data_IF_364903728883
#
_entry.id   IF_364903728883
#
_cell.length_a   1.000
_cell.length_b   1.000
_cell.length_c   1.000
_cell.angle_alpha   90.00
_cell.angle_beta   90.00
_cell.angle_gamma   90.00
#
_symmetry.space_group_name_H-M   'P 1'
#
loop_
_entity.id
_entity.type
_entity.pdbx_description
1 polymer ?
#
# COMPACT_ATOMS: atom_id res chain seq x y z
N UNK A 1 6.44 -5.80 -11.20
CA UNK A 1 5.78 -7.09 -10.05
C UNK A 1 4.78 -7.13 -10.30
N UNK A 2 4.46 -8.22 -9.90
CA UNK A 2 2.15 -8.70 -10.52
C UNK A 2 1.06 -7.83 -9.77
N UNK A 3 1.78 -6.83 -8.61
CA UNK A 3 0.57 -6.18 -7.72
C UNK A 3 -0.71 -5.24 -8.65
N UNK A 4 0.26 -4.32 -8.94
CA UNK A 4 -0.20 -3.57 -10.45
C UNK A 4 0.13 -3.37 -12.00
N UNK A 5 -0.79 -3.17 -12.30
CA UNK A 5 -0.59 -3.12 -13.49
C UNK A 5 -1.96 -2.16 -13.61
N UNK A 6 -2.15 -0.36 -14.37
CA UNK A 6 -3.33 0.28 -14.48
C UNK A 6 -3.08 0.74 -15.55
N UNK A 7 -3.58 0.97 -16.72
CA UNK A 7 -4.11 1.79 -17.65
C UNK A 7 -5.13 2.82 -16.34
N UNK A 8 -4.46 4.18 -16.91
CA UNK A 8 -4.89 5.37 -16.55
C UNK A 8 -6.14 5.87 -16.89
N UNK A 9 -6.83 7.13 -16.65
CA UNK A 9 -7.72 7.45 -16.65
C UNK A 9 -7.50 8.22 -18.20
N UNK A 10 -8.27 8.24 -19.60
CA UNK A 10 -7.79 8.57 -20.65
C UNK A 10 -7.51 7.14 -21.53
N UNK A 11 -7.29 6.27 -20.84
CA UNK A 11 -6.21 5.05 -22.03
C UNK A 11 -5.45 4.94 -22.69
N UNK A 12 -4.33 6.13 -22.84
CA UNK A 12 -3.47 6.66 -22.92
C UNK A 12 -1.80 6.01 -22.20
N UNK A 13 -1.45 6.10 -21.05
CA UNK A 13 -0.83 5.74 -20.29
C UNK A 13 -0.78 4.41 -18.97
N UNK A 14 0.41 3.70 -18.97
CA UNK A 14 0.30 2.76 -18.01
C UNK A 14 0.80 3.11 -17.17
N UNK A 15 0.99 2.39 -15.72
CA UNK A 15 0.93 3.25 -14.63
C UNK A 15 1.35 1.26 -13.94
N UNK A 16 2.55 1.14 -13.79
CA UNK A 16 3.05 0.18 -13.49
C UNK A 16 4.04 -0.27 -11.94
N UNK A 17 4.03 -1.16 -11.16
CA UNK A 17 5.05 -1.44 -10.22
C UNK A 17 6.30 -2.49 -10.58
N UNK A 18 6.99 -2.00 -10.18
CA UNK A 18 8.20 -2.49 -10.63
C UNK A 18 9.47 -3.11 -9.48
N UNK A 19 10.44 -3.58 -9.49
CA UNK A 19 11.19 -4.18 -8.31
C UNK A 19 12.66 -3.91 -9.27
N UNK A 20 13.72 -3.19 -8.21
CA UNK A 20 15.00 -3.42 -8.60
C UNK A 20 16.07 -3.74 -7.21
N UNK A 21 17.23 -4.31 -7.60
CA UNK A 21 17.71 -5.13 -6.68
C UNK A 21 19.08 -3.40 -6.71
N UNK A 22 19.01 -3.39 -5.20
CA UNK A 22 20.20 -2.05 -4.97
C UNK A 22 21.65 -2.27 -4.19
N UNK A 23 22.32 -2.26 -4.10
CA UNK A 23 23.57 -2.29 -3.50
C UNK A 23 23.37 -1.83 -2.15
N UNK A 24 23.46 -2.43 -0.79
CA UNK A 24 23.18 -1.97 0.39
C UNK A 24 23.92 -2.38 1.58
N UNK A 25 24.80 -1.44 2.64
CA UNK A 25 25.26 -1.81 3.97
C UNK A 25 24.26 -1.64 4.76
N UNK A 26 23.84 -3.58 5.05
CA UNK A 26 22.94 -3.71 6.37
C UNK A 26 23.70 -3.65 7.95
N UNK A 27 24.92 -3.66 8.06
CA UNK A 27 25.30 -3.12 9.26
C UNK A 27 24.53 -2.44 9.94
N UNK A 28 23.65 -1.54 10.19
CA UNK A 28 22.98 -1.10 11.35
C UNK A 28 21.71 -1.70 11.45
N UNK A 29 21.52 -3.18 10.53
CA UNK A 29 20.12 -3.49 10.72
C UNK A 29 21.09 -4.97 11.42
N UNK A 30 21.62 -5.02 11.46
CA UNK A 30 22.83 -6.65 11.91
C UNK A 30 23.13 -7.66 10.85
N UNK A 31 23.04 -6.92 9.88
CA UNK A 31 23.52 -7.32 8.40
C UNK A 31 24.70 -7.57 8.45
N UNK A 32 24.69 -7.74 6.65
CA UNK A 32 25.92 -7.99 5.88
C UNK A 32 26.92 -6.39 5.77
N UNK A 33 27.92 -5.72 5.38
CA UNK A 33 28.26 -4.69 4.96
C UNK A 33 28.15 -4.83 3.25
N UNK A 34 28.23 -5.97 2.80
CA UNK A 34 27.63 -5.85 1.11
C UNK A 34 26.44 -6.94 1.25
N UNK A 35 25.36 -5.99 1.83
CA UNK A 35 24.05 -6.66 0.90
C UNK A 35 23.51 -6.30 0.32
N UNK A 36 22.24 -6.39 0.04
CA UNK A 36 21.03 -5.64 -1.30
C UNK A 36 20.06 -5.60 -0.76
N UNK A 37 19.03 -4.48 -1.14
CA UNK A 37 17.94 -4.04 -0.88
C UNK A 37 16.89 -4.55 -2.24
N UNK A 38 16.35 -5.31 -2.49
CA UNK A 38 14.91 -5.55 -3.39
C UNK A 38 14.21 -4.25 -2.76
N UNK A 39 14.25 -2.77 -3.81
CA UNK A 39 13.23 -1.93 -3.33
C UNK A 39 11.29 -1.58 -4.67
N UNK A 40 10.57 -1.35 -4.41
CA UNK A 40 9.72 -0.99 -5.79
C UNK A 40 10.01 0.34 -6.09
N UNK A 41 9.65 0.66 -7.67
CA UNK A 41 9.62 2.15 -8.20
C UNK A 41 8.68 1.65 -9.13
N UNK A 42 7.81 2.66 -9.46
CA UNK A 42 6.70 3.16 -10.08
C UNK A 42 7.03 3.82 -11.17
N UNK A 43 6.79 3.30 -12.41
CA UNK A 43 6.76 3.79 -13.41
C UNK A 43 5.11 4.23 -14.27
N UNK A 44 4.91 5.11 -15.30
CA UNK A 44 4.22 5.79 -15.85
C UNK A 44 4.86 5.70 -17.23
N UNK A 45 4.23 5.06 -18.20
CA UNK A 45 5.16 5.43 -19.69
C UNK A 45 3.32 5.24 -20.74
N UNK A 46 3.89 5.89 -21.79
CA UNK A 46 3.02 5.88 -23.04
C UNK A 46 3.22 4.52 -23.67
N UNK A 47 1.65 3.54 -23.89
CA UNK A 47 1.18 3.12 -24.19
C UNK A 47 1.87 2.48 -25.86
N UNK A 48 1.51 3.59 -26.48
CA UNK A 48 1.83 3.34 -28.08
C UNK A 48 3.19 3.62 -28.32
N UNK A 49 4.37 4.48 -27.13
CA UNK A 49 5.45 4.98 -27.99
C UNK A 49 5.80 4.02 -26.75
N UNK A 50 5.67 3.51 -25.85
CA UNK A 50 6.73 2.77 -24.58
C UNK A 50 7.43 3.93 -24.09
N UNK A 51 7.67 5.19 -24.30
CA UNK A 51 7.83 6.00 -23.69
C UNK A 51 7.73 6.47 -22.29
N UNK A 52 9.27 6.55 -21.40
CA UNK A 52 8.65 6.52 -19.98
C UNK A 52 8.66 8.20 -19.80
N UNK A 53 7.26 8.58 -18.92
CA UNK A 53 6.84 9.80 -18.60
C UNK A 53 7.30 10.00 -17.15
N UNK A 54 6.96 9.39 -16.37
CA UNK A 54 7.48 9.37 -14.82
C UNK A 54 7.67 8.31 -14.17
N UNK A 55 8.78 8.30 -13.05
CA UNK A 55 9.27 7.23 -12.32
C UNK A 55 9.63 7.87 -11.15
N UNK A 56 9.50 6.64 -10.16
CA UNK A 56 9.39 7.31 -8.63
C UNK A 56 9.99 5.90 -7.46
N UNK A 57 10.64 6.07 -6.55
CA UNK A 57 11.89 5.35 -6.17
C UNK A 57 11.63 5.31 -5.00
N UNK A 58 11.06 3.94 -4.19
CA UNK A 58 11.50 3.82 -2.52
C UNK A 58 12.28 4.33 -1.98
N UNK A 59 13.24 3.56 -2.57
CA UNK A 59 14.88 3.94 -1.98
C UNK A 59 15.34 4.93 -2.14
N UNK A 60 14.75 6.47 -2.67
CA UNK A 60 15.21 7.71 -2.53
C UNK A 60 14.02 8.70 -1.23
N UNK A 61 13.31 7.98 -1.76
CA UNK A 61 12.29 9.07 -0.93
C UNK A 61 11.67 8.39 0.46
N UNK A 62 11.65 7.30 0.69
CA UNK A 62 11.46 6.11 1.99
C UNK A 62 12.62 6.28 2.67
N UNK A 63 12.95 6.25 4.01
CA UNK A 63 13.58 5.78 5.27
C UNK A 63 13.80 4.41 5.38
N UNK A 64 14.41 3.47 5.29
CA UNK A 64 14.16 1.84 5.34
C UNK A 64 14.47 1.78 6.99
N UNK A 65 14.73 2.57 7.84
CA UNK A 65 14.56 2.62 9.34
C UNK A 65 12.99 2.64 10.02
N UNK A 66 12.05 3.15 8.97
CA UNK A 66 10.70 3.59 9.33
C UNK A 66 10.11 2.17 8.70
N UNK A 67 10.54 1.22 8.69
CA UNK A 67 9.71 -0.23 8.14
C UNK A 67 9.45 -0.66 9.42
N UNK A 68 8.08 -1.43 9.31
CA UNK A 68 7.71 -2.38 10.29
C UNK A 68 8.27 -3.96 10.11
N UNK A 69 9.19 -4.05 9.12
CA UNK A 69 9.31 -5.56 9.01
C UNK A 69 11.23 -5.08 9.44
N UNK A 70 11.05 -6.05 10.20
CA UNK A 70 13.20 -5.85 11.52
C UNK A 70 13.48 -6.91 9.97
N UNK A 71 15.14 -6.81 9.59
CA UNK A 71 16.01 -7.15 8.97
C UNK A 71 16.11 -8.59 9.46
N UNK A 72 16.05 -8.39 10.75
CA UNK A 72 16.40 -9.51 11.23
C UNK A 72 15.28 -10.88 11.31
N UNK A 73 13.82 -10.31 11.78
CA UNK A 73 12.99 -11.33 11.71
C UNK A 73 12.40 -12.24 10.45
N UNK A 74 13.02 -11.00 9.34
CA UNK A 74 12.53 -11.29 7.74
C UNK A 74 13.21 -12.56 7.12
N UNK A 75 12.78 -13.57 7.90
CA UNK A 75 13.38 -15.38 7.30
C UNK A 75 12.51 -15.38 5.57
N UNK A 76 11.24 -14.44 5.46
CA UNK A 76 10.42 -14.67 4.60
C UNK A 76 10.44 -13.03 3.88
N UNK A 77 11.08 -12.54 4.44
CA UNK A 77 10.86 -11.11 3.67
C UNK A 77 12.14 -11.03 2.80
N UNK A 78 13.53 -12.09 2.77
CA UNK A 78 14.64 -11.81 2.41
C UNK A 78 14.01 -12.64 1.34
N UNK A 79 14.13 -12.16 -0.17
CA UNK A 79 13.86 -12.60 -1.25
C UNK A 79 15.41 -12.51 -2.09
N UNK A 80 15.54 -13.62 -2.70
CA UNK A 80 16.85 -13.80 -3.51
C UNK A 80 17.55 -12.94 -2.25
N UNK A 81 18.66 -13.10 -1.47
CA UNK A 81 19.45 -12.50 -0.27
C UNK A 81 19.34 -10.86 -0.18
N UNK A 82 17.86 -10.48 -0.89
CA UNK A 82 18.04 -9.23 -0.61
C UNK A 82 16.89 -9.09 0.40
N UNK A 83 16.84 -7.60 1.14
CA UNK A 83 15.81 -7.36 1.90
C UNK A 83 14.61 -6.50 1.39
N UNK A 84 13.89 -6.95 1.22
CA UNK A 84 12.38 -5.80 0.88
C UNK A 84 11.82 -5.28 2.06
N UNK A 85 11.58 -4.13 1.79
CA UNK A 85 11.63 -3.00 3.23
C UNK A 85 10.34 -2.42 3.15
N UNK A 86 9.83 -1.90 2.09
CA UNK A 86 8.55 -0.81 1.69
C UNK A 86 7.56 -1.90 0.85
N UNK A 87 7.72 -3.05 -0.20
CA UNK A 87 6.37 -3.62 -0.33
C UNK A 87 5.54 -2.49 -0.62
N UNK A 88 5.48 -2.09 -2.04
CA UNK A 88 4.58 -1.81 -2.25
C UNK A 88 3.33 -2.35 -3.49
N UNK A 89 2.14 -2.22 -2.80
CA UNK A 89 0.95 -3.29 -3.11
C UNK A 89 -0.10 -2.58 -4.58
N UNK A 90 0.10 -0.94 -4.21
CA UNK A 90 -0.64 -0.39 -5.57
C UNK A 90 0.04 0.69 -5.27
N UNK A 91 -0.27 1.31 -6.44
CA UNK A 91 0.06 2.92 -7.16
C UNK A 91 -1.42 3.10 -8.21
N UNK A 92 -1.89 4.68 -7.74
CA UNK A 92 -3.07 4.92 -8.18
C UNK A 92 -2.73 6.69 -8.81
N UNK A 93 -3.16 7.30 -10.17
CA UNK A 93 -2.49 8.88 -10.48
C UNK A 93 -4.20 9.18 -10.51
N UNK A 94 -4.30 10.42 -9.87
CA UNK A 94 -5.87 11.41 -9.35
C UNK A 94 -5.93 12.08 -10.73
N UNK A 95 -7.11 12.56 -10.71
CA UNK A 95 -7.58 13.78 -12.26
C UNK A 95 -6.71 15.20 -12.15
N UNK A 96 -5.65 15.55 -11.05
CA UNK A 96 -5.32 16.47 -10.94
C UNK A 96 -3.52 16.01 -11.15
N UNK A 97 -3.39 14.86 -11.29
CA UNK A 97 -2.32 13.61 -11.77
C UNK A 97 -1.62 13.61 -10.49
N UNK A 98 -1.85 13.88 -9.38
CA UNK A 98 -1.30 13.28 -7.75
C UNK A 98 -0.85 11.75 -7.80
N UNK A 99 -0.09 11.05 -7.40
CA UNK A 99 0.14 9.70 -7.31
C UNK A 99 -0.47 9.30 -5.63
N UNK A 100 -0.90 8.29 -5.70
CA UNK A 100 -1.18 7.42 -4.62
C UNK A 100 -0.82 6.38 -4.31
N UNK A 101 0.06 5.96 -3.38
CA UNK A 101 1.19 4.78 -3.13
C UNK A 101 0.67 3.68 -1.71
N UNK A 102 0.91 2.50 -1.80
CA UNK A 102 0.55 1.82 -1.04
C UNK A 102 1.70 1.13 -0.02
N UNK A 103 2.55 1.23 0.67
CA UNK A 103 3.38 0.19 1.23
C UNK A 103 3.02 -0.28 2.44
N UNK A 104 3.14 -1.65 2.32
CA UNK A 104 2.41 -2.87 2.93
C UNK A 104 3.42 -2.49 4.65
N UNK A 105 4.71 -2.81 4.53
CA UNK A 105 5.97 -2.60 5.46
C UNK A 105 6.18 -1.39 5.85
N UNK A 106 5.47 -0.60 5.84
CA UNK A 106 4.72 0.62 6.18
C UNK A 106 3.78 1.05 7.00
N UNK A 107 3.17 0.38 6.60
CA UNK A 107 1.41 0.26 7.18
C UNK A 107 0.99 1.74 6.69
N UNK A 108 1.72 2.11 5.44
CA UNK A 108 0.94 4.05 5.19
C UNK A 108 0.97 3.66 3.23
N UNK A 109 -0.31 5.03 3.22
CA UNK A 109 -0.27 5.80 2.19
C UNK A 109 0.63 6.82 2.08
N UNK A 110 0.69 7.41 0.64
CA UNK A 110 1.77 8.61 0.32
C UNK A 110 0.67 9.18 -0.54
N UNK A 111 0.38 10.06 -0.80
CA UNK A 111 0.61 11.06 -1.61
C UNK A 111 1.77 11.53 -1.96
N UNK A 112 2.11 11.73 -3.20
CA UNK A 112 3.06 12.16 -3.68
C UNK A 112 2.74 13.80 -5.43
N UNK A 113 3.62 14.42 -5.19
CA UNK A 113 4.03 15.16 -6.49
C UNK A 113 4.26 14.65 -7.68
N UNK A 114 3.53 15.18 -8.96
CA UNK A 114 4.23 14.11 -10.24
C UNK A 114 5.48 15.27 -10.43
N UNK A 115 5.57 16.18 -10.29
CA UNK A 115 6.91 17.06 -10.91
C UNK A 115 7.82 17.12 -9.75
N UNK A 116 7.57 17.35 -8.31
CA UNK A 116 8.94 17.56 -7.50
C UNK A 116 9.14 16.25 -6.69
N UNK A 117 8.34 14.74 -6.76
CA UNK A 117 8.45 13.83 -6.26
C UNK A 117 8.62 13.61 -5.06
N UNK A 118 8.44 14.58 -4.42
CA UNK A 118 8.02 14.76 -3.02
C UNK A 118 7.47 14.56 -2.09
N UNK A 119 7.08 13.51 -0.92
CA UNK A 119 5.69 13.16 -0.26
C UNK A 119 5.15 14.42 0.10
N UNK A 120 3.68 14.56 -0.31
CA UNK A 120 2.98 15.75 0.02
C UNK A 120 2.61 15.79 1.23
N UNK A 121 2.31 14.32 1.57
CA UNK A 121 1.60 14.13 3.10
C UNK A 121 2.00 12.51 3.00
N UNK A 122 1.69 11.68 4.04
CA UNK A 122 1.49 10.47 4.29
C UNK A 122 0.88 10.08 5.49
N UNK A 123 -0.08 9.47 6.01
CA UNK A 123 -1.23 8.39 6.15
C UNK A 123 -1.05 6.81 6.35
N UNK A 124 -0.76 6.76 7.94
CA UNK A 124 -0.51 5.58 8.67
C UNK A 124 0.87 5.50 8.41
N UNK A 125 1.74 4.61 9.12
CA UNK A 125 3.07 4.51 9.51
C UNK A 125 3.02 5.46 10.50
N UNK A 126 4.86 5.32 10.99
CA UNK A 126 5.35 5.86 11.94
C UNK A 126 5.44 7.43 11.46
N UNK A 127 5.21 7.98 10.71
CA UNK A 127 5.40 9.55 10.62
C UNK A 127 4.33 10.13 10.10
N UNK A 128 3.27 9.31 10.61
CA UNK A 128 1.59 10.26 9.59
C UNK A 128 1.29 11.02 9.91
N UNK A 129 1.28 12.28 9.24
CA UNK A 129 0.71 13.36 9.06
C UNK A 129 -0.74 13.63 9.88
N UNK A 130 -1.58 12.50 9.76
CA UNK A 130 -3.31 12.25 10.21
C UNK A 130 -3.30 11.67 11.48
N UNK A 131 -4.40 12.31 11.96
CA UNK A 131 -4.64 11.37 13.34
C UNK A 131 -5.90 10.53 13.12
N UNK A 132 -6.06 9.30 13.84
CA UNK A 132 -6.84 8.61 13.59
C UNK A 132 -7.93 8.68 14.89
N UNK A 133 -8.63 8.25 14.43
CA UNK A 133 -10.12 8.68 15.48
C UNK A 133 -10.99 7.47 15.20
N UNK A 134 -11.46 6.89 16.24
CA UNK A 134 -12.89 5.98 16.07
C UNK A 134 -12.37 4.51 15.52
N UNK A 135 -11.29 3.83 16.05
CA UNK A 135 -11.02 2.69 15.30
C UNK A 135 -10.72 2.34 14.08
N UNK A 136 -9.90 3.94 13.59
CA UNK A 136 -9.79 4.32 12.27
C UNK A 136 -8.15 3.69 12.09
N UNK A 137 -7.36 2.79 12.90
CA UNK A 137 -6.56 2.38 12.70
C UNK A 137 -5.76 1.21 11.74
N UNK A 138 -5.26 1.15 10.63
CA UNK A 138 -5.14 -0.18 9.99
C UNK A 138 -3.60 -0.04 9.23
N UNK A 139 -3.36 -1.62 8.42
CA UNK A 139 -2.21 -2.24 7.84
C UNK A 139 -2.94 -2.19 6.45
N UNK A 140 -1.87 -1.08 4.82
CA UNK A 140 -2.14 -1.66 3.84
C UNK A 140 -3.38 -0.71 3.23
N UNK A 141 -3.35 0.01 2.28
CA UNK A 141 -4.31 0.98 1.27
C UNK A 141 -4.26 1.32 0.30
N UNK A 142 -5.83 2.10 -0.54
CA UNK A 142 -5.78 2.80 -1.62
C UNK A 142 -6.68 3.97 -1.61
N UNK A 143 -6.36 5.04 -2.08
CA UNK A 143 -7.31 6.13 -2.57
C UNK A 143 -8.41 6.92 -1.54
N UNK A 144 -9.14 8.69 -1.95
CA UNK A 144 -9.03 9.04 -0.81
C UNK A 144 -10.64 9.19 -0.77
N UNK A 145 -11.68 8.65 -0.88
CA UNK A 145 -12.53 8.12 -0.59
C UNK A 145 -12.10 6.96 0.06
N UNK A 146 -11.42 6.52 0.94
CA UNK A 146 -10.73 5.66 1.24
C UNK A 146 -11.12 4.44 1.76
N UNK A 147 -11.06 3.45 0.35
CA UNK A 147 -11.67 2.20 0.50
C UNK A 147 -10.11 1.11 0.81
N UNK A 148 -10.12 0.87 1.96
CA UNK A 148 -8.56 0.17 2.26
C UNK A 148 -9.42 -1.80 2.26
N UNK A 149 -8.21 -2.41 1.80
CA UNK A 149 -8.30 -3.55 2.83
C UNK A 149 -7.47 -4.01 3.55
N UNK A 150 -7.80 -4.53 4.39
CA UNK A 150 -6.82 -4.28 5.95
C UNK A 150 -6.96 -5.62 5.91
N UNK A 151 -5.60 -6.28 5.79
CA UNK A 151 -5.19 -7.85 6.06
C UNK A 151 -5.03 -8.25 6.85
N UNK A 152 -4.63 -7.11 7.96
CA UNK A 152 -4.76 -7.85 9.22
C UNK A 152 -3.52 -8.67 9.87
N UNK A 153 -2.49 -8.39 8.69
CA UNK A 153 -1.13 -9.40 8.62
C UNK A 153 -0.02 -9.20 8.00
N UNK A 154 1.36 -8.84 7.89
CA UNK A 154 2.41 -8.83 7.32
C UNK A 154 3.25 -9.47 6.74
N UNK A 155 2.93 -10.43 7.38
CA UNK A 155 4.15 -11.80 6.98
C UNK A 155 5.40 -11.45 7.63
N UNK A 156 5.70 -10.39 8.06
CA UNK A 156 6.90 -10.19 8.81
C UNK A 156 6.56 -10.48 10.25
N UNK A 157 5.75 -10.97 11.08
CA UNK A 157 5.75 -11.04 12.49
C UNK A 157 4.92 -10.18 13.18
N UNK A 158 4.51 -9.47 12.90
CA UNK A 158 3.44 -8.73 13.86
C UNK A 158 2.52 -9.10 13.41
N UNK A 159 1.90 -9.51 15.48
CA UNK A 159 0.51 -10.02 15.70
C UNK A 159 -0.37 -9.23 15.05
N UNK A 160 -1.55 -9.94 14.46
CA UNK A 160 -2.92 -9.63 14.29
C UNK A 160 -3.71 -8.57 15.17
N UNK A 161 -3.92 -7.51 15.14
CA UNK A 161 -4.50 -6.61 15.92
C UNK A 161 -5.48 -6.71 16.17
N UNK A 162 -6.50 -7.12 14.86
CA UNK A 162 -8.15 -7.09 15.20
C UNK A 162 -8.49 -8.71 14.60
N UNK A 163 -7.67 -9.80 14.56
CA UNK A 163 -8.01 -11.22 14.42
C UNK A 163 -8.93 -11.35 13.05
N UNK A 164 -9.10 -10.05 12.45
CA UNK A 164 -9.72 -10.95 10.94
C UNK A 164 -9.62 -9.62 9.70
N UNK A 165 -9.12 -10.03 8.60
CA UNK A 165 -8.85 -8.98 7.45
C UNK A 165 -10.14 -8.02 7.37
N UNK A 166 -10.26 -7.11 6.71
CA UNK A 166 -11.61 -6.34 7.26
C UNK A 166 -11.26 -5.39 5.99
N UNK A 167 -12.39 -5.30 5.41
CA UNK A 167 -12.91 -3.83 4.13
C UNK A 167 -12.99 -2.66 4.83
N UNK A 168 -12.02 -1.34 4.71
CA UNK A 168 -12.69 0.12 5.54
C UNK A 168 -12.94 0.80 4.08
N UNK A 169 -14.25 1.86 4.99
CA UNK A 169 -14.64 2.97 4.01
C UNK A 169 -14.15 4.15 5.15
N UNK A 170 -12.97 5.20 4.68
CA UNK A 170 -12.63 6.13 5.66
C UNK A 170 -13.09 7.08 4.97
N UNK A 171 -13.27 8.28 5.75
CA UNK A 171 -13.41 9.89 5.26
C UNK A 171 -12.03 10.18 5.97
N UNK A 172 -11.66 10.91 4.94
CA UNK A 172 -10.14 11.78 5.31
C UNK A 172 -10.72 13.20 4.88
N UNK A 173 -9.97 14.26 6.17
CA UNK A 173 -10.18 15.29 6.49
C UNK A 173 -8.93 16.14 6.66
N UNK A 174 -8.77 16.78 5.02
CA UNK A 174 -7.67 17.38 4.78
C UNK A 174 -7.50 18.67 5.64
N UNK A 175 -8.50 19.65 5.96
CA UNK A 175 -8.45 20.53 6.58
C UNK A 175 -7.94 20.65 7.92
N UNK A 176 -8.82 19.18 8.87
CA UNK A 176 -8.22 18.85 10.26
C UNK A 176 -7.00 17.78 10.26
N UNK A 177 -6.55 17.18 8.65
CA UNK A 177 -5.84 16.29 9.25
C UNK A 177 -6.17 15.24 9.65
N UNK A 178 -7.57 14.66 9.63
CA UNK A 178 -8.33 13.90 10.09
C UNK A 178 -8.71 12.62 9.57
N UNK A 179 -8.39 11.11 10.24
CA UNK A 179 -9.14 10.35 9.19
C UNK A 179 -10.21 9.50 10.21
N UNK A 180 -11.81 9.28 9.82
CA UNK A 180 -12.61 8.37 10.52
C UNK A 180 -12.95 7.36 9.55
N UNK A 181 -13.36 6.36 10.68
CA UNK A 181 -14.27 5.15 10.01
C UNK A 181 -15.62 5.34 9.56
N UNK A 182 -16.02 5.08 8.05
CA UNK A 182 -17.30 5.52 7.73
C UNK A 182 -18.12 4.17 7.88
N UNK A 183 -17.25 3.01 7.24
CA UNK A 183 -17.84 1.65 7.66
C UNK A 183 -17.03 0.62 7.48
N UNK A 184 -16.68 -0.25 8.47
CA UNK A 184 -16.33 -1.42 8.21
C UNK A 184 -16.99 -2.86 7.55
N UNK A 185 -16.75 -3.42 6.88
CA UNK A 185 -16.56 -4.89 5.73
C UNK A 185 -16.44 -6.14 6.41
N UNK A 186 -16.83 -6.90 7.59
CA UNK A 186 -16.38 -8.24 7.80
C UNK A 186 -16.96 -9.15 7.07
N UNK A 187 -15.97 -10.34 7.03
CA UNK A 187 -16.25 -11.36 6.13
C UNK A 187 -17.16 -12.44 7.44
N UNK A 188 -18.25 -13.27 6.81
CA UNK A 188 -18.90 -14.33 7.90
C UNK A 188 -17.93 -15.13 8.55
N UNK A 189 -16.63 -15.14 8.56
CA UNK A 189 -15.88 -16.37 9.17
C UNK A 189 -14.69 -15.45 9.17
N UNK A 190 -14.10 -14.71 10.32
CA UNK A 190 -13.55 -14.18 10.75
C UNK A 190 -11.84 -14.79 11.13
N UNK A 191 -11.09 -14.28 9.94
CA UNK A 191 -9.36 -14.87 10.04
C UNK A 191 -8.90 -13.66 9.57
N UNK A 192 -7.60 -13.61 9.84
CA UNK A 192 -6.46 -12.38 9.03
C UNK A 192 -6.74 -13.20 7.31
N UNK A 193 -6.23 -11.97 6.41
CA UNK A 193 -6.00 -12.61 5.12
C UNK A 193 -4.23 -12.69 5.07
N UNK A 194 -3.74 -13.35 4.70
CA UNK A 194 -2.16 -13.31 4.87
C UNK A 194 -1.61 -12.41 3.72
N UNK A 195 -1.70 -12.73 2.62
CA UNK A 195 -1.96 -11.84 1.20
C UNK A 195 -3.06 -11.44 0.40
N UNK A 196 -2.73 -10.35 -0.16
CA UNK A 196 -3.77 -10.10 -1.32
C UNK A 196 -5.35 -9.44 -0.90
N UNK A 197 -6.54 -9.68 -1.40
CA UNK A 197 -7.10 -8.94 -1.76
C UNK A 197 -7.57 -7.96 -1.86
N UNK A 198 -8.94 -7.09 -2.02
CA UNK A 198 -9.62 -5.55 -2.60
C UNK A 198 -10.68 -5.92 -2.04
N UNK A 199 -11.23 -4.27 -2.16
CA UNK A 199 -12.56 -3.89 -2.03
C UNK A 199 -12.58 -2.80 -3.52
N UNK A 200 -13.63 -2.92 -3.93
CA UNK A 200 -14.69 -2.37 -5.12
C UNK A 200 -15.66 -1.95 -4.56
N UNK A 201 -15.99 -0.30 -5.08
CA UNK A 201 -17.20 -0.33 -4.86
C UNK A 201 -17.76 -0.07 -6.23
N UNK A 202 -18.91 -0.87 -6.74
CA UNK A 202 -19.67 -1.33 -7.45
C UNK A 202 -20.56 -0.02 -8.11
N UNK A 203 -21.33 0.04 -9.68
CA UNK A 203 -22.15 0.92 -10.16
C UNK A 203 -23.28 1.27 -9.26
N UNK A 204 -23.72 0.30 -8.95
CA UNK A 204 -24.87 0.61 -7.85
C UNK A 204 -24.40 1.24 -6.72
N UNK A 205 -23.53 1.10 -5.77
CA UNK A 205 -23.13 1.55 -4.62
C UNK A 205 -22.80 0.41 -3.99
N UNK A 206 -22.97 -0.78 -4.31
CA UNK A 206 -22.94 -1.90 -3.57
C UNK A 206 -21.17 -1.92 -3.40
N UNK A 207 -20.73 -2.71 -2.64
CA UNK A 207 -19.30 -3.03 -2.31
C UNK A 207 -18.88 -4.45 -2.54
N UNK A 208 -18.12 -5.02 -3.01
CA UNK A 208 -17.29 -6.29 -3.28
C UNK A 208 -15.98 -6.09 -2.62
N UNK A 209 -15.88 -7.05 -1.83
CA UNK A 209 -14.74 -7.54 -0.88
C UNK A 209 -13.88 -8.75 -1.59
N UNK A 210 -12.84 -9.08 -1.32
CA UNK A 210 -12.22 -10.38 -1.84
C UNK A 210 -11.66 -9.97 -0.92
N UNK A 211 -11.49 -11.59 0.02
CA UNK A 211 -10.72 -11.63 1.26
C UNK A 211 -9.47 -12.01 1.06
N UNK A 212 -8.90 -11.91 0.09
CA UNK A 212 -7.01 -12.70 -0.08
C UNK A 212 -7.22 -13.86 -0.01
N UNK A 213 -6.34 -14.42 0.43
CA UNK A 213 -5.84 -15.85 0.82
C UNK A 213 -7.05 -16.47 2.02
N UNK A 214 -7.47 -15.77 2.25
CA UNK A 214 -8.91 -16.21 3.10
C UNK A 214 -9.52 -16.94 1.69
N UNK A 215 -9.65 -16.47 1.01
CA UNK A 215 -10.65 -17.06 -0.23
C UNK A 215 -12.18 -17.01 0.06
N UNK A 216 -12.84 -15.94 0.07
CA UNK A 216 -13.74 -15.34 0.15
C UNK A 216 -14.42 -14.43 -0.45
N UNK A 217 -15.58 -14.15 -1.12
CA UNK A 217 -15.41 -12.58 -1.87
C UNK A 217 -17.68 -12.62 -1.42
N UNK A 218 -17.19 -11.67 -1.03
CA UNK A 218 -18.44 -10.88 -0.68
C UNK A 218 -19.22 -9.56 -1.13
N UNK A 219 -20.49 -9.54 -1.40
CA UNK A 219 -20.94 -8.32 -1.87
C UNK A 219 -21.60 -7.74 -1.14
N UNK A 220 -21.59 -6.72 -0.20
CA UNK A 220 -22.25 -5.67 0.44
C UNK A 220 -23.20 -4.86 0.17
N UNK A 221 -24.79 -5.16 0.53
CA UNK A 221 -25.45 -3.83 -0.49
C UNK A 221 -25.03 -2.37 0.41
N UNK A 222 -25.24 -1.06 -0.72
CA UNK A 222 -24.71 -0.10 0.02
C UNK A 222 -25.35 0.43 1.05
N UNK A 223 -26.12 -0.29 2.00
CA UNK A 223 -26.68 0.09 3.21
C UNK A 223 -25.83 -0.50 4.31
N UNK A 224 -25.20 -1.06 4.09
CA UNK A 224 -24.56 -2.23 4.85
C UNK A 224 -25.80 -3.32 5.85
#
# INVERSE_FOLDING_TARGET
DLHEFRITEGGQTALMILMKTLPANLRPFGGLEKSWLYTPFIQEIDIETGHLLWEWSAAEHLDVCCTAVPYLSATDCVVFYSWEYAHCNTVFKDHEGFYYMSFRYYSMVAKVDPHTKEIIWQMGGIHSDFKFNNGSAWIGQHEPKMTIFDNDHDECGTPSIYGTARGLWLQVDYDKWEVSLLREYLPSVRQPATIEGGLQILPNGNVLVAYGSSGHIIEYVHTG
#
